data_IF_923792104604
#
_entry.id   IF_923792104604
#
_cell.length_a   1.000
_cell.length_b   1.000
_cell.length_c   1.000
_cell.angle_alpha   90.00
_cell.angle_beta   90.00
_cell.angle_gamma   90.00
#
_symmetry.space_group_name_H-M   'P 1'
#
loop_
_entity.id
_entity.type
_entity.pdbx_description
1 polymer ?
#
# COMPACT_ATOMS: atom_id res chain seq x y z
N UNK A 1 -19.33 12.83 6.90
CA UNK A 1 -18.23 12.35 6.81
C UNK A 1 -17.98 11.58 6.04
N UNK A 2 -18.11 11.33 4.73
CA UNK A 2 -18.17 9.89 4.16
C UNK A 2 -17.50 8.68 4.28
N UNK A 3 -16.56 8.96 5.10
CA UNK A 3 -15.20 7.26 5.29
C UNK A 3 -16.48 5.87 5.71
N UNK A 4 -17.05 6.17 6.01
CA UNK A 4 -17.91 4.65 6.25
C UNK A 4 -17.67 3.21 5.44
N UNK A 5 -16.85 3.51 3.81
CA UNK A 5 -17.11 2.82 3.47
C UNK A 5 -15.92 2.59 2.73
N UNK A 6 -14.67 3.11 4.19
CA UNK A 6 -13.12 2.72 4.04
C UNK A 6 -12.68 2.62 5.07
N UNK A 7 -12.04 1.97 5.14
CA UNK A 7 -10.85 1.10 6.11
C UNK A 7 -9.52 1.48 5.84
N UNK A 8 -8.84 2.44 6.81
CA UNK A 8 -7.43 2.74 6.82
C UNK A 8 -6.64 1.75 7.58
N UNK A 9 -5.91 0.92 7.56
CA UNK A 9 -5.08 -0.12 8.08
C UNK A 9 -3.60 0.56 7.94
N UNK A 10 -2.89 0.14 9.18
CA UNK A 10 -1.46 0.50 9.49
C UNK A 10 -0.53 -0.41 8.67
N UNK A 11 -0.06 -0.59 7.90
CA UNK A 11 0.94 -1.72 7.72
C UNK A 11 2.33 -1.29 6.86
N UNK A 12 2.82 -1.80 6.84
CA UNK A 12 4.26 -2.23 6.66
C UNK A 12 4.33 -2.53 5.12
N UNK A 13 5.80 -2.65 4.57
CA UNK A 13 5.95 -3.17 3.01
C UNK A 13 6.90 -4.44 3.37
N UNK A 14 6.68 -5.75 3.32
CA UNK A 14 7.15 -6.29 3.11
C UNK A 14 8.31 -6.91 2.13
N UNK A 15 8.13 -6.54 1.46
CA UNK A 15 8.60 -6.65 -0.40
C UNK A 15 7.76 -6.03 -1.27
N UNK A 16 8.58 -6.25 -2.60
CA UNK A 16 8.23 -5.35 -3.95
C UNK A 16 8.96 -5.85 -4.66
N UNK A 17 8.36 -6.18 -6.09
CA UNK A 17 8.67 -6.67 -7.53
C UNK A 17 8.36 -6.20 -8.32
N UNK A 18 9.07 -5.97 -9.79
CA UNK A 18 7.88 -5.86 -10.95
C UNK A 18 7.69 -7.22 -11.33
N UNK A 19 6.86 -7.35 -12.57
CA UNK A 19 5.75 -7.94 -12.92
C UNK A 19 5.07 -7.55 -14.41
N UNK A 20 5.96 -7.60 -15.23
CA UNK A 20 5.90 -6.73 -16.65
C UNK A 20 6.32 -5.43 -16.16
N UNK A 21 4.64 -4.55 -16.48
CA UNK A 21 5.27 -3.09 -16.56
C UNK A 21 4.36 -2.90 -14.74
N UNK A 22 4.33 -3.56 -14.12
CA UNK A 22 3.35 -3.52 -12.71
C UNK A 22 4.20 -3.65 -11.74
N UNK A 23 4.12 -2.88 -10.75
CA UNK A 23 4.57 -3.16 -8.94
C UNK A 23 3.80 -4.06 -8.55
N UNK A 24 4.22 -5.11 -7.88
CA UNK A 24 3.20 -6.18 -6.86
C UNK A 24 4.12 -5.55 -5.50
N UNK A 25 3.43 -5.24 -4.25
CA UNK A 25 3.61 -5.57 -3.45
C UNK A 25 3.03 -6.01 -2.21
N UNK A 26 3.64 -6.62 -1.49
CA UNK A 26 3.76 -7.23 -0.43
C UNK A 26 3.30 -6.68 1.15
N UNK A 27 2.14 -6.23 1.59
CA UNK A 27 2.25 -5.21 2.94
C UNK A 27 1.26 -6.38 3.93
N UNK A 28 2.12 -6.04 5.07
CA UNK A 28 1.63 -6.68 6.40
C UNK A 28 0.98 -5.76 7.32
N UNK A 29 -0.36 -5.79 6.89
CA UNK A 29 -1.72 -4.51 7.70
C UNK A 29 -2.17 -5.53 8.91
N UNK A 30 -1.85 -6.57 9.61
CA UNK A 30 -2.29 -7.32 10.41
C UNK A 30 -2.26 -8.65 9.60
N UNK A 31 -3.05 -8.39 8.43
CA UNK A 31 -2.75 -9.78 7.51
C UNK A 31 -1.96 -9.06 6.32
N UNK A 32 -1.66 -10.37 5.32
CA UNK A 32 -0.82 -9.74 4.16
C UNK A 32 -2.01 -9.67 3.01
N UNK A 33 -1.52 -8.17 2.63
CA UNK A 33 -2.42 -8.07 1.17
C UNK A 33 -1.46 -7.68 0.32
N UNK A 34 -1.21 -8.25 -1.06
CA UNK A 34 -0.95 -7.96 -2.18
C UNK A 34 -1.68 -6.58 -3.19
N UNK A 35 -0.91 -5.96 -3.40
CA UNK A 35 -1.31 -5.05 -3.82
C UNK A 35 -0.28 -4.43 -5.34
N UNK A 36 -1.18 -3.93 -6.19
CA UNK A 36 -0.74 -3.70 -7.77
C UNK A 36 -0.65 -2.26 -7.99
N UNK A 37 0.55 -1.50 -8.20
CA UNK A 37 0.80 -0.18 -8.53
C UNK A 37 1.22 -0.04 -9.74
N UNK A 38 1.51 1.08 -10.39
CA UNK A 38 2.53 2.02 -11.38
C UNK A 38 3.64 2.17 -10.65
N UNK A 39 4.75 1.65 -11.89
CA UNK A 39 6.07 2.32 -11.14
C UNK A 39 6.19 3.44 -11.11
N UNK A 40 5.56 4.32 -11.40
CA UNK A 40 5.17 5.59 -10.92
C UNK A 40 4.54 6.07 -9.39
N UNK A 41 3.77 5.30 -9.21
CA UNK A 41 2.78 5.78 -8.30
C UNK A 41 3.97 4.45 -7.12
N UNK A 42 4.17 3.93 -7.38
CA UNK A 42 5.43 3.20 -5.82
C UNK A 42 6.47 3.67 -5.94
N UNK A 43 7.54 4.54 -6.99
CA UNK A 43 8.29 5.72 -6.87
C UNK A 43 7.71 7.00 -6.13
N UNK A 44 6.79 7.27 -6.43
CA UNK A 44 5.95 8.54 -5.61
C UNK A 44 6.22 7.81 -4.02
N UNK A 45 5.70 6.70 -3.95
CA UNK A 45 5.41 6.35 -2.79
C UNK A 45 6.72 6.17 -1.93
N UNK A 46 7.48 6.33 -2.78
CA UNK A 46 9.06 5.65 -1.67
C UNK A 46 9.17 4.34 -1.35
N UNK A 47 8.02 3.35 -1.91
CA UNK A 47 7.89 1.78 -1.76
C UNK A 47 9.69 1.23 -1.26
N UNK A 48 9.46 0.43 -0.26
CA UNK A 48 10.83 -0.35 -0.08
C UNK A 48 10.55 -1.72 1.28
N UNK A 49 10.87 -2.19 1.47
CA UNK A 49 10.59 -3.05 2.53
C UNK A 49 11.13 -2.19 3.92
N UNK A 50 10.06 -2.64 4.55
CA UNK A 50 10.11 -2.04 5.50
C UNK A 50 9.31 -0.57 5.95
N UNK A 51 9.01 -0.40 4.54
CA UNK A 51 8.40 1.13 4.36
C UNK A 51 7.25 1.12 5.17
N UNK A 52 6.80 2.30 5.93
CA UNK A 52 5.25 1.94 6.31
C UNK A 52 4.40 3.12 5.62
N UNK A 53 3.29 2.07 5.44
CA UNK A 53 2.33 2.40 4.82
C UNK A 53 1.00 2.59 5.00
N UNK A 54 0.09 3.37 4.81
CA UNK A 54 -1.89 2.56 5.16
C UNK A 54 -1.84 2.43 3.94
N UNK A 55 -2.89 1.61 4.32
CA UNK A 55 -3.82 0.47 3.52
C UNK A 55 -5.08 1.24 3.02
N UNK A 56 -5.44 1.40 2.49
CA UNK A 56 -6.81 2.38 2.39
C UNK A 56 -7.64 0.92 1.32
N UNK A 57 -8.93 0.31 1.88
CA UNK A 57 -9.43 -0.06 1.67
C UNK A 57 -10.75 0.35 1.38
N UNK A 58 -11.43 0.09 0.45
CA UNK A 58 -12.82 0.64 -0.43
C UNK A 58 -13.48 -0.60 -0.60
N UNK A 59 -14.52 -0.62 -1.20
CA UNK A 59 -15.65 -1.21 -1.11
C UNK A 59 -14.96 -2.08 -2.29
N UNK A 60 -14.52 -1.53 -3.46
CA UNK A 60 -14.14 -1.73 -4.39
C UNK A 60 -12.52 -2.33 -5.21
N UNK A 61 -11.64 -1.39 -4.31
CA UNK A 61 -10.34 -1.25 -4.45
C UNK A 61 -9.91 -1.28 -3.03
N UNK A 62 -8.46 -1.11 -2.92
CA UNK A 62 -7.51 -1.16 -2.25
C UNK A 62 -6.67 0.27 -2.81
N UNK A 63 -5.96 0.78 -1.71
CA UNK A 63 -4.75 2.07 -2.52
C UNK A 63 -4.04 1.70 -1.37
N UNK A 64 -2.43 2.51 -1.52
CA UNK A 64 -1.45 2.28 -0.95
C UNK A 64 -1.24 4.01 -0.78
N UNK A 65 -0.97 4.56 0.66
CA UNK A 65 -0.69 5.85 0.55
C UNK A 65 0.46 6.07 1.55
N UNK A 66 1.18 6.84 1.62
CA UNK A 66 2.51 6.83 2.12
C UNK A 66 1.92 7.50 3.58
N UNK A 67 2.41 6.20 4.87
CA UNK A 67 2.08 6.82 6.32
C UNK A 67 2.73 7.84 6.08
N UNK A 68 2.38 8.97 7.08
CA UNK A 68 2.62 10.63 7.45
C UNK A 68 3.35 10.89 9.00
N UNK A 69 3.51 9.05 9.90
CA UNK A 69 4.25 9.01 10.56
C UNK A 69 5.60 8.26 10.50
N UNK A 70 6.33 8.27 9.81
CA UNK A 70 7.12 7.68 9.19
C UNK A 70 7.97 7.61 10.70
N UNK A 71 8.63 6.58 10.19
CA UNK A 71 9.51 6.62 11.87
C UNK A 71 10.86 6.60 11.34
#
# INVERSE_FOLDING_TARGET
MGLSARNVLAGAVLDYGMHGSTVVATIDAGARFVVHLTPGGADTLGLRPGARVWLIIKTYSCRVARSPWHS
#
